data_IF_828216654091
#
_entry.id   IF_828216654091
#
_cell.length_a   1.000
_cell.length_b   1.000
_cell.length_c   1.000
_cell.angle_alpha   90.00
_cell.angle_beta   90.00
_cell.angle_gamma   90.00
#
_symmetry.space_group_name_H-M   'P 1'
#
loop_
_entity.id
_entity.type
_entity.pdbx_description
1 polymer ?
#
# COMPACT_ATOMS: atom_id res chain seq x y z
N UNK A 1 -7.70 -4.39 3.69
CA UNK A 1 -6.72 -2.93 3.45
C UNK A 1 -5.24 -3.78 3.09
N UNK A 2 -4.36 -2.99 2.74
CA UNK A 2 -3.48 -3.02 1.75
C UNK A 2 -2.21 -2.32 2.56
N UNK A 3 -1.15 -3.15 2.97
CA UNK A 3 0.45 -2.54 3.41
C UNK A 3 1.12 -2.95 2.13
N UNK A 4 2.23 -1.69 1.82
CA UNK A 4 3.22 -1.60 1.02
C UNK A 4 4.05 -0.95 1.92
N UNK A 5 5.34 -1.61 1.81
CA UNK A 5 6.66 -1.47 2.60
C UNK A 5 8.05 -0.84 1.68
N UNK A 6 9.08 0.10 1.59
CA UNK A 6 9.63 0.44 0.97
C UNK A 6 10.83 0.72 1.84
N UNK A 7 12.33 0.80 1.99
CA UNK A 7 13.44 1.35 2.41
C UNK A 7 13.97 1.76 1.83
N UNK A 8 13.68 1.64 0.44
CA UNK A 8 14.36 2.42 -0.82
C UNK A 8 14.01 3.62 -1.13
N UNK A 9 12.59 4.03 -0.78
CA UNK A 9 12.36 5.45 -0.89
C UNK A 9 13.08 6.86 -0.94
N UNK A 10 13.81 7.39 -1.53
CA UNK A 10 14.23 8.63 -1.14
C UNK A 10 14.15 10.02 -2.36
N UNK A 11 13.58 10.65 -1.46
CA UNK A 11 12.94 11.77 -2.69
C UNK A 11 14.08 13.10 -2.56
N UNK A 12 15.37 13.01 -1.46
CA UNK A 12 16.16 13.97 -1.29
C UNK A 12 16.50 14.87 -2.89
N UNK A 13 17.09 13.65 -3.85
CA UNK A 13 17.15 14.76 -5.50
C UNK A 13 15.98 14.10 -5.93
N UNK A 14 14.72 14.08 -5.61
CA UNK A 14 13.89 13.70 -6.48
C UNK A 14 13.65 14.80 -8.10
N UNK A 15 13.54 14.28 -9.08
CA UNK A 15 13.43 14.92 -10.02
C UNK A 15 12.09 14.28 -11.12
N UNK A 16 11.26 14.83 -11.19
CA UNK A 16 9.82 14.94 -11.72
C UNK A 16 9.84 14.23 -13.27
N UNK A 17 11.14 14.88 -14.06
CA UNK A 17 11.64 13.97 -15.44
C UNK A 17 12.33 12.61 -15.05
N UNK A 18 12.60 12.10 -14.11
CA UNK A 18 13.15 10.52 -13.99
C UNK A 18 12.68 10.33 -12.65
N UNK A 19 11.19 10.51 -12.68
CA UNK A 19 10.78 9.45 -10.76
C UNK A 19 11.81 7.84 -10.35
N UNK A 20 11.76 7.28 -11.51
CA UNK A 20 12.21 5.79 -10.62
C UNK A 20 13.42 6.00 -10.55
N UNK A 21 14.50 6.74 -11.18
CA UNK A 21 16.01 7.40 -11.07
C UNK A 21 16.17 8.27 -9.83
N UNK A 22 15.31 8.93 -9.24
CA UNK A 22 15.09 10.15 -8.51
C UNK A 22 14.89 9.82 -7.30
N UNK A 23 13.48 9.25 -7.27
CA UNK A 23 12.81 8.35 -6.20
C UNK A 23 13.00 7.69 -4.98
N UNK A 24 13.81 6.41 -5.71
CA UNK A 24 14.15 5.29 -5.00
C UNK A 24 13.19 4.54 -5.07
N UNK A 25 12.72 4.62 -6.70
CA UNK A 25 11.02 3.93 -6.94
C UNK A 25 9.72 4.22 -6.46
N UNK A 26 9.73 5.62 -5.71
CA UNK A 26 7.86 6.23 -5.32
C UNK A 26 7.54 5.38 -6.68
N UNK A 27 7.58 5.54 -7.82
CA UNK A 27 6.49 5.14 -8.95
C UNK A 27 6.03 4.10 -8.79
N UNK A 28 6.61 3.03 -8.12
CA UNK A 28 6.20 1.61 -8.03
C UNK A 28 5.00 1.60 -6.63
N UNK A 29 5.40 1.86 -5.61
CA UNK A 29 4.28 2.63 -4.71
C UNK A 29 3.42 3.65 -5.16
N UNK A 30 3.34 4.38 -5.94
CA UNK A 30 2.10 5.01 -6.46
C UNK A 30 1.37 4.43 -7.13
N UNK A 31 2.01 3.49 -7.98
CA UNK A 31 0.98 2.35 -8.75
C UNK A 31 0.40 1.50 -7.69
N UNK A 32 0.87 1.50 -6.83
CA UNK A 32 0.61 0.32 -6.15
C UNK A 32 -0.72 0.90 -5.20
N UNK A 33 -0.94 2.34 -4.61
CA UNK A 33 -1.80 3.27 -4.10
C UNK A 33 -2.97 3.28 -4.93
N UNK A 34 -2.58 3.64 -6.55
CA UNK A 34 -3.78 4.05 -7.41
C UNK A 34 -4.44 2.76 -7.43
N UNK A 35 -3.47 1.35 -7.80
CA UNK A 35 -4.02 0.30 -8.00
C UNK A 35 -5.36 -0.62 -6.95
N UNK A 36 -4.94 0.32 -5.64
CA UNK A 36 -6.15 -0.30 -4.41
C UNK A 36 -6.89 0.43 -4.53
N UNK A 37 -6.99 2.05 -4.74
CA UNK A 37 -8.18 2.91 -4.06
C UNK A 37 -8.93 2.74 -5.61
N UNK A 38 -8.43 3.28 -6.71
CA UNK A 38 -9.15 3.47 -7.84
C UNK A 38 -9.90 2.99 -8.10
N UNK A 39 -11.22 2.63 -8.70
CA UNK A 39 -12.51 2.06 -9.84
C UNK A 39 -12.57 2.94 -10.62
N UNK A 40 -13.69 2.39 -11.27
CA UNK A 40 -14.01 3.11 -12.69
C UNK A 40 -14.20 4.05 -12.53
N UNK A 41 -15.23 4.56 -11.53
CA UNK A 41 -15.64 5.99 -11.76
C UNK A 41 -15.90 6.53 -9.98
N UNK A 42 -14.94 6.26 -9.04
CA UNK A 42 -15.09 6.31 -7.93
C UNK A 42 -13.84 5.17 -7.25
N UNK A 43 -13.90 5.72 -6.01
CA UNK A 43 -12.57 4.83 -5.17
C UNK A 43 -13.57 3.14 -5.06
N UNK A 44 -12.89 2.11 -4.68
CA UNK A 44 -13.33 1.39 -3.99
C UNK A 44 -13.84 1.02 -2.45
N UNK A 45 -14.76 0.78 -2.35
CA UNK A 45 -15.31 1.03 -0.92
C UNK A 45 -14.42 0.34 -0.08
N UNK A 46 -14.19 1.13 1.41
CA UNK A 46 -13.08 0.08 2.34
C UNK A 46 -12.10 0.17 2.00
N UNK A 47 -11.75 0.48 1.24
CA UNK A 47 -10.16 0.10 1.34
C UNK A 47 -9.11 1.18 2.16
N UNK A 48 -8.59 0.70 2.68
CA UNK A 48 -7.30 1.50 3.12
C UNK A 48 -5.71 0.76 2.63
N UNK A 49 -4.73 2.27 2.50
CA UNK A 49 -3.73 1.68 2.16
C UNK A 49 -2.69 2.02 2.95
N UNK A 50 -2.15 1.50 3.54
CA UNK A 50 -0.49 1.81 4.54
C UNK A 50 0.85 1.67 3.83
N UNK A 51 1.23 3.03 3.87
CA UNK A 51 2.75 3.14 3.19
C UNK A 51 3.79 3.07 4.02
N UNK A 52 4.72 2.41 4.24
CA UNK A 52 5.70 2.65 5.28
C UNK A 52 6.57 2.96 4.89
N UNK A 53 7.18 3.76 4.26
CA UNK A 53 8.59 4.66 3.96
C UNK A 53 9.71 4.80 5.51
N UNK A 54 11.08 3.92 5.01
CA UNK A 54 11.77 3.75 6.48
C UNK A 54 12.27 5.00 6.81
N UNK A 55 12.94 6.05 5.37
CA UNK A 55 12.73 7.52 5.93
C UNK A 55 11.69 8.29 6.41
N UNK A 56 10.71 8.44 5.81
CA UNK A 56 9.72 9.66 5.68
C UNK A 56 8.11 8.79 6.62
N UNK A 57 8.14 7.82 7.56
CA UNK A 57 7.09 7.45 8.80
C UNK A 57 6.06 7.20 7.82
N UNK A 58 5.10 6.48 7.92
CA UNK A 58 3.71 6.09 7.66
C UNK A 58 2.57 6.89 7.10
N UNK A 59 2.12 7.02 5.88
CA UNK A 59 1.22 7.46 5.16
C UNK A 59 -0.43 6.54 4.96
N UNK A 60 -1.29 6.94 5.56
CA UNK A 60 -2.94 6.10 5.45
C UNK A 60 -3.36 6.88 4.32
N UNK A 61 -4.07 5.99 3.33
CA UNK A 61 -4.82 6.63 2.40
C UNK A 61 -6.08 5.97 2.79
N UNK A 62 -7.52 6.74 2.88
CA UNK A 62 -8.55 5.50 3.11
C UNK A 62 -9.46 6.15 2.08
N UNK A 63 -9.95 5.59 1.28
CA UNK A 63 -11.05 5.34 0.30
C UNK A 63 -12.38 6.30 0.53
N UNK A 64 -12.21 6.04 2.14
CA UNK A 64 -14.00 7.05 2.70
C UNK A 64 -13.45 8.43 3.36
N UNK A 65 -12.01 8.90 3.24
CA UNK A 65 -11.52 9.91 3.61
C UNK A 65 -11.15 10.80 2.66
N UNK A 66 -10.86 10.41 1.88
CA UNK A 66 -9.81 10.70 0.36
C UNK A 66 -11.27 11.26 -0.69
N UNK A 67 -11.05 12.67 -1.19
CA UNK A 67 -11.81 13.24 -2.33
C UNK A 67 -11.65 12.86 -3.45
N UNK A 68 -12.25 11.83 -4.31
CA UNK A 68 -12.19 11.28 -5.41
C UNK A 68 -11.79 12.21 -6.63
N UNK A 69 -12.64 13.33 -6.88
CA UNK A 69 -12.31 14.11 -7.76
C UNK A 69 -11.53 15.03 -7.80
N UNK A 70 -10.95 15.55 -6.86
CA UNK A 70 -9.48 16.30 -6.54
C UNK A 70 -8.75 15.26 -7.09
N UNK A 71 -8.46 13.71 -6.41
CA UNK A 71 -7.41 12.51 -6.21
C UNK A 71 -6.68 12.68 -7.69
N UNK A 72 -5.42 12.91 -7.38
CA UNK A 72 -4.82 11.84 -9.02
C UNK A 72 -4.68 11.10 -9.72
N UNK A 73 -5.38 10.47 -10.35
CA UNK A 73 -5.62 9.47 -11.15
C UNK A 73 -4.26 9.01 -11.67
N UNK A 74 -3.48 9.91 -12.30
CA UNK A 74 -1.99 9.39 -13.17
C UNK A 74 -1.25 9.65 -12.73
N UNK A 75 -0.57 8.21 -12.32
CA UNK A 75 0.83 7.75 -11.86
C UNK A 75 1.75 9.16 -11.87
N UNK A 76 2.03 9.88 -12.19
CA UNK A 76 3.15 11.23 -12.79
C UNK A 76 2.34 11.97 -11.63
N UNK A 77 1.45 12.56 -12.31
CA UNK A 77 0.73 13.64 -10.92
C UNK A 77 0.85 13.05 -9.64
N UNK A 78 0.73 12.06 -9.05
CA UNK A 78 -0.17 11.62 -8.05
C UNK A 78 1.55 11.44 -7.36
N UNK A 79 2.73 11.10 -7.96
CA UNK A 79 3.74 11.12 -7.25
C UNK A 79 4.42 12.84 -6.72
N UNK A 80 4.02 13.05 -7.86
CA UNK A 80 4.96 14.58 -7.41
C UNK A 80 4.36 15.24 -6.49
N UNK A 81 2.61 15.14 -6.11
CA UNK A 81 1.67 15.29 -5.25
C UNK A 81 2.14 14.65 -3.58
N UNK A 82 2.46 13.34 -3.55
CA UNK A 82 2.67 12.29 -2.98
C UNK A 82 4.62 13.04 -2.47
N UNK A 83 5.10 13.49 -3.12
CA UNK A 83 6.71 13.98 -3.08
C UNK A 83 6.24 15.38 -2.00
N UNK A 84 5.22 16.02 -2.42
CA UNK A 84 4.93 17.47 -1.93
C UNK A 84 4.74 16.97 -0.80
N UNK A 85 3.60 16.09 -0.89
CA UNK A 85 3.36 15.46 1.15
C UNK A 85 3.89 15.32 2.01
N UNK A 86 5.13 14.59 1.52
CA UNK A 86 6.35 13.93 1.81
C UNK A 86 6.80 15.30 2.73
N UNK A 87 7.43 16.03 1.70
CA UNK A 87 8.52 17.62 2.22
C UNK A 87 7.56 18.03 3.02
N UNK A 88 6.35 17.68 2.92
CA UNK A 88 5.41 19.15 4.15
C UNK A 88 4.63 18.81 4.99
N UNK A 89 5.13 17.15 5.30
CA UNK A 89 4.40 16.79 6.85
C UNK A 89 4.26 16.84 7.94
N UNK A 90 5.57 18.09 7.57
CA UNK A 90 6.08 18.44 9.59
C UNK A 90 4.73 19.87 9.66
N UNK A 91 4.57 20.56 8.27
CA UNK A 91 4.00 22.23 7.78
C UNK A 91 2.75 21.25 7.09
N UNK A 92 1.66 21.31 8.67
CA UNK A 92 0.34 21.32 8.18
C UNK A 92 -0.49 22.25 7.43
N UNK A 93 0.32 23.41 7.62
CA UNK A 93 -0.33 24.37 6.93
C UNK A 93 0.26 25.18 5.84
N UNK A 94 0.80 23.99 5.18
CA UNK A 94 1.45 24.54 3.68
C UNK A 94 0.39 23.59 2.88
N UNK A 95 -0.83 22.35 3.20
CA UNK A 95 -0.85 21.10 2.50
C UNK A 95 -2.47 21.98 2.11
N UNK A 96 -2.91 23.19 2.45
CA UNK A 96 -3.93 23.30 1.82
C UNK A 96 -4.53 23.00 0.64
N UNK A 97 -3.76 23.36 -0.86
CA UNK A 97 -3.71 23.13 -2.15
C UNK A 97 -3.47 21.62 -2.61
N UNK A 98 -2.70 20.90 -1.84
CA UNK A 98 -2.27 19.86 -1.93
C UNK A 98 -3.52 18.40 -2.07
N UNK A 99 -3.93 18.16 -2.71
CA UNK A 99 -5.00 17.17 -3.14
C UNK A 99 -5.17 15.67 -2.43
N UNK A 100 -3.96 15.55 -1.86
CA UNK A 100 -3.68 14.45 -0.55
C UNK A 100 -3.72 15.22 0.42
N UNK A 101 -4.20 16.48 0.95
CA UNK A 101 -3.91 16.96 2.03
C UNK A 101 -4.88 15.50 3.23
N UNK A 102 -5.75 14.86 2.63
CA UNK A 102 -6.78 14.02 3.51
C UNK A 102 -5.85 12.98 4.12
N UNK A 103 -4.56 12.91 3.24
CA UNK A 103 -3.79 11.39 3.95
C UNK A 103 -3.40 11.59 5.49
N UNK A 104 -3.95 10.47 6.10
CA UNK A 104 -3.31 10.75 7.63
C UNK A 104 -1.81 9.86 7.44
N UNK A 105 -1.45 10.81 8.45
CA UNK A 105 0.71 10.67 8.92
C UNK A 105 0.69 10.10 10.05
N UNK A 106 1.33 9.05 10.33
CA UNK A 106 1.98 8.17 11.72
C UNK A 106 3.31 7.89 11.78
N UNK A 107 4.06 8.52 12.89
CA UNK A 107 5.46 7.92 13.25
C UNK A 107 5.40 6.22 13.56
N UNK A 108 4.09 5.76 13.84
CA UNK A 108 4.40 4.25 13.80
C UNK A 108 4.94 3.43 12.84
N UNK A 109 5.86 2.22 12.83
CA UNK A 109 6.00 1.65 12.40
C UNK A 109 5.53 0.11 11.88
N UNK A 110 5.43 -0.43 10.85
CA UNK A 110 4.83 -1.32 10.40
C UNK A 110 4.55 -2.85 11.42
N UNK A 111 5.58 -3.22 12.10
CA UNK A 111 5.57 -4.22 13.09
C UNK A 111 4.67 -3.37 14.17
N UNK A 112 4.82 -2.33 14.93
CA UNK A 112 3.85 -1.66 15.70
C UNK A 112 2.46 -1.69 15.23
N UNK A 113 2.25 -1.02 14.32
CA UNK A 113 0.41 -1.11 13.13
C UNK A 113 0.40 -2.19 13.12
N UNK A 114 1.12 -3.32 12.83
CA UNK A 114 0.39 -4.55 12.55
C UNK A 114 -0.08 -5.54 13.93
N UNK A 115 1.05 -5.47 14.97
CA UNK A 115 0.57 -6.12 16.04
C UNK A 115 -0.64 -5.73 16.65
N UNK A 116 -0.59 -4.04 16.38
CA UNK A 116 -2.30 -3.53 17.49
C UNK A 116 -3.50 -3.86 15.97
N UNK A 117 -3.45 -3.93 15.22
CA UNK A 117 -4.31 -4.67 14.59
C UNK A 117 -4.37 -6.00 14.35
N UNK A 118 -3.57 -6.79 14.19
CA UNK A 118 -3.93 -8.25 14.69
C UNK A 118 -4.52 -8.80 16.07
N UNK A 119 -4.20 -7.67 17.34
CA UNK A 119 -4.93 -7.55 18.35
C UNK A 119 -6.42 -7.24 18.19
N UNK A 120 -6.83 -6.53 17.21
CA UNK A 120 -8.24 -6.08 16.86
C UNK A 120 -8.83 -6.77 15.97
N UNK A 121 -8.55 -8.50 15.95
CA UNK A 121 -9.17 -9.40 15.21
C UNK A 121 -8.61 -9.47 13.32
N UNK A 122 -7.64 -8.89 13.09
CA UNK A 122 -7.53 -8.59 11.80
C UNK A 122 -6.59 -9.82 11.40
N UNK A 123 -6.74 -10.31 10.12
CA UNK A 123 -6.22 -11.46 9.64
C UNK A 123 -5.01 -10.53 8.66
N UNK A 124 -3.90 -11.17 8.83
CA UNK A 124 -2.50 -10.24 7.87
C UNK A 124 -1.75 -11.47 7.33
N UNK A 125 -1.64 -11.19 5.68
CA UNK A 125 -1.22 -12.25 4.81
C UNK A 125 -0.24 -11.90 3.71
N UNK A 126 0.76 -12.16 3.83
CA UNK A 126 2.43 -12.20 3.39
C UNK A 126 1.81 -12.54 2.04
N UNK A 127 2.08 -11.43 0.68
CA UNK A 127 1.80 -12.13 -1.08
C UNK A 127 3.67 -12.17 -1.05
N UNK A 128 3.89 -13.25 -1.21
CA UNK A 128 4.86 -14.12 -1.66
C UNK A 128 4.91 -15.08 -2.89
N UNK A 129 6.35 -15.53 -3.65
CA UNK A 129 6.10 -15.66 -4.89
C UNK A 129 6.14 -17.74 -4.22
N UNK A 130 6.91 -17.78 -3.46
CA UNK A 130 6.85 -19.72 -2.17
C UNK A 130 5.31 -19.60 -1.26
N UNK A 131 4.41 -18.61 -1.64
CA UNK A 131 3.49 -18.77 -0.68
C UNK A 131 2.36 -20.03 -0.98
N UNK A 132 1.06 -20.49 0.01
CA UNK A 132 0.31 -21.47 -0.67
C UNK A 132 -0.59 -20.50 -1.77
N UNK A 133 -1.24 -21.28 -2.46
CA UNK A 133 -2.02 -20.72 -4.19
C UNK A 133 -3.05 -20.42 -3.27
N UNK A 134 -3.45 -18.69 -3.14
CA UNK A 134 -4.47 -18.04 -3.34
C UNK A 134 -5.98 -18.03 -3.41
N UNK A 135 -5.82 -19.00 -4.49
CA UNK A 135 -7.63 -18.86 -5.65
C UNK A 135 -7.88 -20.43 -4.33
N UNK A 136 -6.31 -21.37 -4.34
CA UNK A 136 -7.76 -22.35 -3.62
C UNK A 136 -7.87 -22.33 -2.52
N UNK A 137 -7.40 -21.64 -1.40
CA UNK A 137 -7.98 -20.65 -0.37
C UNK A 137 -8.95 -19.91 0.10
N UNK A 138 -9.88 -19.56 -1.39
CA UNK A 138 -10.76 -18.80 -1.01
C UNK A 138 -11.55 -18.87 0.24
N UNK A 139 -11.86 -19.97 0.55
CA UNK A 139 -12.64 -20.03 1.93
C UNK A 139 -12.20 -19.49 3.06
N UNK A 140 -10.71 -19.36 2.90
CA UNK A 140 -10.34 -19.08 4.34
C UNK A 140 -10.87 -17.37 4.29
N UNK A 141 -10.73 -16.16 3.45
CA UNK A 141 -11.20 -15.03 3.42
C UNK A 141 -12.54 -15.13 2.50
N UNK A 142 -13.11 -16.10 2.41
CA UNK A 142 -14.92 -15.19 1.99
C UNK A 142 -15.64 -15.20 2.88
N UNK A 143 -14.65 -15.47 4.21
CA UNK A 143 -15.80 -15.14 5.46
C UNK A 143 -15.29 -14.03 6.53
N UNK A 144 -13.62 -13.82 6.50
CA UNK A 144 -13.02 -12.73 6.94
C UNK A 144 -13.45 -11.48 6.34
N UNK A 145 -13.61 -10.48 7.48
CA UNK A 145 -13.93 -8.71 7.20
C UNK A 145 -12.96 -8.02 7.18
N UNK A 146 -11.99 -8.68 7.84
CA UNK A 146 -10.76 -7.52 8.29
C UNK A 146 -9.64 -8.58 8.48
N UNK A 147 -9.24 -7.89 7.10
CA UNK A 147 -7.62 -8.26 6.08
C UNK A 147 -7.18 -7.22 5.90
N UNK A 148 -5.54 -7.91 6.01
CA UNK A 148 -4.51 -7.20 5.37
C UNK A 148 -3.90 -8.00 4.41
N UNK A 149 -3.59 -7.42 3.36
CA UNK A 149 -2.52 -8.00 2.73
C UNK A 149 -1.38 -7.29 2.36
N UNK A 150 -0.18 -7.63 2.88
CA UNK A 150 1.07 -6.92 3.00
C UNK A 150 1.49 -7.44 2.09
N UNK A 151 1.81 -6.45 0.98
CA UNK A 151 2.64 -6.48 -0.61
C UNK A 151 4.23 -5.91 -0.66
N UNK A 152 4.93 -6.73 -1.03
CA UNK A 152 6.53 -5.94 -0.92
C UNK A 152 6.75 -5.75 -2.15
N UNK A 153 8.00 -4.83 -2.20
CA UNK A 153 8.17 -4.31 -3.48
C UNK A 153 9.82 -5.03 -3.98
N UNK A 154 9.96 -5.10 -5.56
CA UNK A 154 10.70 -5.58 -5.49
C UNK A 154 12.45 -5.17 -4.96
N UNK A 155 12.33 -4.13 -4.29
CA UNK A 155 13.59 -3.62 -3.88
C UNK A 155 13.89 -3.55 -2.14
N UNK A 156 12.64 -3.36 -1.48
CA UNK A 156 12.71 -3.71 -0.30
C UNK A 156 11.84 -4.82 0.65
N UNK A 157 12.67 -5.70 0.44
CA UNK A 157 12.08 -7.03 1.29
C UNK A 157 11.41 -7.06 2.50
N UNK A 158 10.22 -7.19 2.67
CA UNK A 158 9.39 -6.95 3.98
C UNK A 158 9.68 -8.04 4.51
N UNK A 159 9.89 -9.26 4.06
CA UNK A 159 11.00 -10.75 5.03
C UNK A 159 12.47 -9.95 5.31
N UNK A 160 12.82 -9.19 5.30
CA UNK A 160 14.29 -8.57 5.95
C UNK A 160 14.23 -7.66 7.64
N UNK A 161 12.92 -7.83 7.76
CA UNK A 161 12.24 -7.31 9.02
C UNK A 161 11.62 -8.08 10.12
N UNK A 162 12.86 -8.09 11.10
CA UNK A 162 13.05 -9.48 11.69
C UNK A 162 11.40 -9.47 12.57
N UNK A 163 11.18 -8.36 13.14
CA UNK A 163 10.41 -8.44 13.60
C UNK A 163 8.53 -9.04 12.63
N UNK A 164 8.66 -9.02 11.62
CA UNK A 164 7.68 -9.68 10.83
C UNK A 164 7.47 -10.67 10.53
N UNK A 165 8.66 -11.57 10.61
CA UNK A 165 9.21 -12.84 10.45
C UNK A 165 8.75 -13.73 11.99
N UNK A 166 8.50 -12.61 13.30
CA UNK A 166 8.47 -12.68 14.00
C UNK A 166 6.80 -13.17 14.42
N UNK A 167 6.07 -12.96 13.79
CA UNK A 167 4.96 -13.27 13.71
C UNK A 167 4.28 -14.39 13.36
N UNK A 168 5.25 -14.96 12.36
CA UNK A 168 4.43 -16.37 11.65
C UNK A 168 3.47 -16.24 10.19
N UNK A 169 3.58 -15.01 9.89
CA UNK A 169 2.22 -14.62 8.92
C UNK A 169 2.18 -15.69 7.72
N UNK A 170 0.78 -16.20 7.74
CA UNK A 170 -0.01 -16.94 6.23
C UNK A 170 0.79 -16.07 5.36
N UNK A 171 1.23 -16.70 3.97
CA UNK A 171 2.06 -16.47 2.72
C UNK A 171 1.31 -16.91 1.65
N UNK A 172 0.48 -16.49 0.80
CA UNK A 172 0.31 -16.48 -0.43
C UNK A 172 0.45 -16.27 -1.89
N UNK A 173 1.05 -16.87 -2.42
CA UNK A 173 1.42 -16.84 -4.06
C UNK A 173 -0.03 -16.84 -5.20
N UNK A 174 -0.07 -16.12 -5.78
CA UNK A 174 -0.95 -15.94 -7.10
C UNK A 174 -0.20 -16.77 -8.52
N UNK A 175 0.51 -17.83 -7.76
CA UNK A 175 0.82 -18.56 -9.22
C UNK A 175 2.41 -18.36 -8.83
N UNK A 176 3.05 -19.12 -10.05
CA UNK A 176 4.03 -19.19 -10.54
C UNK A 176 5.25 -17.74 -11.16
N UNK A 177 4.46 -16.84 -11.73
CA UNK A 177 4.68 -16.22 -12.66
C UNK A 177 5.22 -14.92 -11.33
N UNK A 178 6.63 -14.22 -11.08
CA UNK A 178 6.67 -13.08 -10.91
C UNK A 178 5.81 -11.65 -11.14
N UNK A 179 4.73 -11.68 -10.08
CA UNK A 179 4.02 -10.09 -10.98
C UNK A 179 4.38 -8.35 -9.93
N UNK A 180 3.97 -7.64 -10.56
CA UNK A 180 4.20 -6.36 -10.14
C UNK A 180 3.66 -6.13 -9.14
N UNK A 181 4.11 -6.10 -7.76
CA UNK A 181 3.09 -5.36 -6.75
C UNK A 181 1.60 -4.86 -7.14
N UNK A 182 1.91 -3.70 -7.93
CA UNK A 182 0.20 -3.04 -8.41
C UNK A 182 -0.55 -3.92 -9.07
N UNK A 183 0.08 -5.22 -9.73
CA UNK A 183 -1.01 -6.28 -10.31
C UNK A 183 -1.11 -7.30 -9.28
N UNK A 184 -0.59 -7.30 -8.31
CA UNK A 184 -0.89 -8.70 -7.03
C UNK A 184 -2.09 -7.96 -6.40
N UNK A 185 -1.96 -6.26 -6.36
CA UNK A 185 -3.36 -6.13 -5.42
C UNK A 185 -4.27 -5.84 -6.28
N UNK A 186 -4.46 -5.61 -8.00
CA UNK A 186 -5.47 -5.73 -8.89
C UNK A 186 -6.33 -7.11 -8.61
N UNK A 187 -5.37 -8.04 -8.85
CA UNK A 187 -5.41 -9.63 -8.44
C UNK A 187 -6.33 -10.02 -7.19
N UNK A 188 -5.96 -9.56 -6.20
CA UNK A 188 -6.37 -9.79 -4.86
C UNK A 188 -7.80 -9.25 -4.84
N UNK A 189 -8.15 -7.81 -5.50
CA UNK A 189 -9.32 -7.07 -5.68
C UNK A 189 -10.29 -7.61 -6.31
N UNK A 190 -10.31 -8.34 -7.56
CA UNK A 190 -10.83 -8.71 -8.74
C UNK A 190 -11.18 -9.99 -8.07
N UNK A 191 -10.46 -10.94 -6.90
CA UNK A 191 -10.45 -12.36 -6.66
C UNK A 191 -11.91 -12.29 -5.56
N UNK A 192 -11.10 -11.11 -4.65
CA UNK A 192 -12.12 -10.93 -3.42
C UNK A 192 -13.70 -10.34 -3.84
N UNK A 193 -14.07 -9.08 -4.61
CA UNK A 193 -15.22 -8.66 -5.16
C UNK A 193 -16.00 -10.00 -6.12
N UNK A 194 -15.28 -10.89 -6.46
CA UNK A 194 -15.92 -12.29 -7.10
C UNK A 194 -16.49 -13.47 -5.73
N UNK A 195 -16.12 -12.82 -4.89
CA UNK A 195 -17.03 -13.74 -3.46
C UNK A 195 -18.26 -13.07 -3.13
N UNK A 196 -18.14 -11.79 -3.43
CA UNK A 196 -19.29 -10.94 -2.84
C UNK A 196 -20.74 -11.02 -3.97
N UNK A 197 -20.45 -11.59 -5.05
CA UNK A 197 -21.39 -11.91 -6.03
C UNK A 197 -21.93 -13.13 -5.94
#
# INVERSE_FOLDING_TARGET
>A
MFFIYSATVDITNYNIKDIPGSSGRLDVISRCILAALVGDNAFDEDIQVWVFLGKYGTYIFDSNVLNYDTFPKNELMFTDHFVDLIRNSDLKNNLESNPLRLVSISEKGISDILKELLNSNFKAYIMHENGEDFFKNRNIYAQEKKMIFIVGNQSGDIMNIEEILTLDLPKFSLGKLSYLASSVIRLIKLNLLSLLQ
#
